data_IF_363557067802
#
_entry.id   IF_363557067802
#
_cell.length_a   1.000
_cell.length_b   1.000
_cell.length_c   1.000
_cell.angle_alpha   90.00
_cell.angle_beta   90.00
_cell.angle_gamma   90.00
#
_symmetry.space_group_name_H-M   'P 1'
#
loop_
_entity.id
_entity.type
_entity.pdbx_description
1 polymer ?
#
# COMPACT_ATOMS: atom_id res chain seq x y z
N UNK A 1 20.53 -13.54 12.80
CA UNK A 1 21.70 -11.80 12.19
C UNK A 1 20.48 -11.35 11.19
N UNK A 2 19.55 -10.32 11.72
CA UNK A 2 18.32 -9.58 11.15
C UNK A 2 19.38 -8.80 9.82
N UNK A 3 19.10 -9.19 8.79
CA UNK A 3 19.38 -8.52 7.48
C UNK A 3 18.48 -7.26 7.38
N UNK A 4 19.30 -6.26 8.14
CA UNK A 4 18.50 -4.79 7.71
C UNK A 4 18.84 -4.56 6.23
N UNK A 5 17.68 -5.15 5.77
CA UNK A 5 17.38 -5.08 4.21
C UNK A 5 17.40 -3.47 3.81
N UNK A 6 18.27 -3.25 3.00
CA UNK A 6 18.46 -1.81 2.62
C UNK A 6 17.24 -1.92 0.84
N UNK A 7 16.46 -1.20 0.95
CA UNK A 7 15.75 -0.98 0.25
C UNK A 7 16.13 -0.06 -1.29
N UNK A 8 17.58 -0.99 -1.58
CA UNK A 8 18.45 -1.03 -3.08
C UNK A 8 17.83 -1.49 -4.43
N UNK A 9 16.68 -1.32 -4.80
CA UNK A 9 16.49 -1.99 -6.08
C UNK A 9 17.03 -1.02 -7.15
N UNK A 10 17.75 -1.43 -8.40
CA UNK A 10 17.44 -1.26 -9.75
C UNK A 10 16.43 -0.81 -10.48
N UNK A 11 16.48 0.26 -10.83
CA UNK A 11 15.09 1.07 -11.05
C UNK A 11 15.32 0.86 -12.79
N UNK A 12 16.14 0.53 -13.11
CA UNK A 12 16.21 0.64 -14.62
C UNK A 12 15.33 -0.46 -15.71
N UNK A 13 14.78 0.34 -16.60
CA UNK A 13 13.56 -0.46 -17.05
C UNK A 13 12.04 -0.75 -16.16
N UNK A 14 12.19 0.07 -14.84
CA UNK A 14 10.66 0.09 -15.07
C UNK A 14 10.00 1.12 -14.84
N UNK A 15 8.39 1.20 -15.40
CA UNK A 15 7.85 1.95 -15.69
C UNK A 15 7.85 3.33 -14.93
N UNK A 16 7.55 4.36 -15.65
CA UNK A 16 7.73 6.10 -14.86
C UNK A 16 6.86 6.74 -13.93
N UNK A 17 5.55 5.34 -13.86
CA UNK A 17 4.65 5.80 -12.49
C UNK A 17 5.20 4.86 -11.94
N UNK A 18 5.47 3.75 -11.63
CA UNK A 18 5.90 3.22 -10.05
C UNK A 18 6.98 3.70 -9.56
N UNK A 19 7.97 3.95 -10.18
CA UNK A 19 9.01 4.41 -9.51
C UNK A 19 9.47 5.84 -8.84
N UNK A 20 8.59 7.17 -8.42
CA UNK A 20 7.86 8.03 -7.85
C UNK A 20 7.87 7.30 -6.50
N UNK A 21 6.69 6.38 -6.70
CA UNK A 21 5.85 5.81 -5.46
C UNK A 21 6.84 4.76 -4.65
N UNK A 22 8.10 4.48 -5.20
CA UNK A 22 8.67 3.06 -4.43
C UNK A 22 9.74 4.15 -3.90
N UNK A 23 10.04 5.19 -4.10
CA UNK A 23 10.77 6.26 -3.84
C UNK A 23 10.22 6.88 -2.30
N UNK A 24 8.96 7.30 -2.72
CA UNK A 24 8.35 7.59 -1.27
C UNK A 24 8.33 7.05 -0.50
N UNK A 25 7.78 5.49 -0.36
CA UNK A 25 7.58 4.07 0.38
C UNK A 25 9.56 4.10 0.92
N UNK A 26 10.05 3.59 -0.17
CA UNK A 26 11.62 3.80 0.55
C UNK A 26 12.17 4.87 1.13
N UNK A 27 11.34 5.68 1.22
CA UNK A 27 12.65 7.18 2.26
C UNK A 27 12.06 6.72 3.45
N UNK A 28 10.97 5.84 3.44
CA UNK A 28 10.34 5.78 4.85
C UNK A 28 10.98 4.77 6.02
N UNK A 29 11.77 5.17 7.19
CA UNK A 29 12.11 4.23 7.97
C UNK A 29 11.26 4.02 9.09
N UNK A 30 10.56 3.00 8.56
CA UNK A 30 9.51 2.53 9.58
C UNK A 30 9.61 1.04 10.04
N UNK A 31 11.16 0.47 9.88
CA UNK A 31 11.45 -0.82 10.43
C UNK A 31 11.62 -1.90 9.30
N UNK A 32 12.05 -2.80 10.04
CA UNK A 32 12.70 -4.19 9.21
C UNK A 32 11.03 -4.90 8.63
N UNK A 33 10.12 -5.12 9.20
CA UNK A 33 8.67 -5.19 8.49
C UNK A 33 8.20 -4.65 7.56
N UNK A 34 7.78 -3.45 7.47
CA UNK A 34 8.27 -2.69 6.83
C UNK A 34 8.95 -2.50 5.11
N UNK A 35 10.21 -2.70 5.35
CA UNK A 35 10.74 -3.14 4.43
C UNK A 35 10.75 -4.49 3.72
N UNK A 36 9.99 -5.15 4.27
CA UNK A 36 9.51 -6.67 4.01
C UNK A 36 8.09 -6.26 3.00
N UNK A 37 7.43 -5.92 3.62
CA UNK A 37 6.57 -5.46 2.87
C UNK A 37 6.23 -4.49 1.29
N UNK A 38 7.49 -3.44 1.23
CA UNK A 38 7.50 -3.39 0.25
C UNK A 38 8.44 -3.92 -0.41
N UNK A 39 8.92 -4.86 -0.22
CA UNK A 39 10.08 -5.57 -1.50
C UNK A 39 8.95 -6.86 -1.59
N UNK A 40 7.60 -7.44 -1.06
CA UNK A 40 6.69 -8.05 -1.69
C UNK A 40 6.12 -7.39 -2.39
N UNK A 41 5.57 -6.40 -1.89
CA UNK A 41 4.90 -5.34 -3.37
C UNK A 41 5.67 -5.27 -4.51
N UNK A 42 6.69 -5.06 -4.41
CA UNK A 42 7.09 -4.80 -5.81
C UNK A 42 7.82 -5.97 -6.59
N UNK A 43 7.74 -7.34 -6.17
CA UNK A 43 8.16 -8.87 -6.68
C UNK A 43 6.21 -9.05 -7.01
N UNK A 44 4.97 -8.46 -6.56
CA UNK A 44 4.02 -8.84 -6.96
C UNK A 44 3.89 -8.08 -8.16
N UNK A 45 4.48 -6.84 -8.34
CA UNK A 45 4.57 -5.81 -8.95
C UNK A 45 5.11 -6.21 -11.10
N UNK A 46 6.35 -6.84 -10.26
CA UNK A 46 6.82 -7.33 -11.59
C UNK A 46 6.43 -8.94 -11.72
N UNK A 47 5.59 -9.81 -11.14
CA UNK A 47 5.22 -10.91 -11.52
C UNK A 47 4.07 -10.76 -12.35
N UNK A 48 3.65 -8.82 -12.04
CA UNK A 48 2.39 -8.95 -13.37
C UNK A 48 3.12 -8.05 -14.58
N UNK A 49 3.94 -7.83 -14.27
CA UNK A 49 4.57 -7.00 -15.35
C UNK A 49 4.38 -5.68 -15.52
N UNK A 50 4.21 -4.73 -14.33
CA UNK A 50 3.89 -3.41 -13.47
C UNK A 50 2.88 -2.83 -14.39
N UNK A 51 1.66 -3.77 -14.72
CA UNK A 51 0.06 -3.26 -15.09
C UNK A 51 0.29 -1.37 -15.14
N UNK A 52 0.33 -1.06 -16.69
CA UNK A 52 0.04 0.02 -16.88
C UNK A 52 -1.64 0.58 -16.65
N UNK A 53 -2.50 1.82 -16.96
CA UNK A 53 -3.31 1.71 -16.98
C UNK A 53 -3.71 1.42 -18.55
N UNK A 54 -2.90 0.76 -19.54
CA UNK A 54 -3.33 -0.37 -20.10
C UNK A 54 -3.85 -1.26 -20.73
N UNK A 55 -3.11 -2.23 -19.27
CA UNK A 55 -3.28 -3.14 -18.91
C UNK A 55 -4.65 -3.00 -17.61
N UNK A 56 -5.85 -2.55 -17.85
CA UNK A 56 -6.91 -2.75 -17.12
C UNK A 56 -7.12 -4.43 -17.10
N UNK A 57 -6.88 -4.78 -16.23
CA UNK A 57 -8.16 -6.45 -16.21
C UNK A 57 -9.09 -5.70 -16.37
N UNK A 58 -9.79 -5.95 -17.20
CA UNK A 58 -11.22 -5.39 -16.82
C UNK A 58 -11.94 -4.66 -16.46
N UNK A 59 -11.27 -3.37 -16.15
CA UNK A 59 -12.08 -2.07 -15.61
C UNK A 59 -11.85 -2.67 -13.91
N UNK A 60 -11.58 -2.89 -13.48
CA UNK A 60 -10.86 -3.29 -11.82
C UNK A 60 -10.06 -2.38 -10.96
N UNK A 61 -10.77 -1.80 -10.11
CA UNK A 61 -9.70 -1.10 -9.31
C UNK A 61 -10.06 -1.54 -7.85
N UNK A 62 -9.54 -1.25 -6.27
CA UNK A 62 -10.04 -1.70 -5.37
C UNK A 62 -11.47 -1.20 -5.32
N UNK A 63 -12.02 -1.93 -4.13
CA UNK A 63 -13.11 -0.99 -3.85
C UNK A 63 -13.52 0.27 -3.22
N UNK A 64 -14.24 1.11 -3.51
CA UNK A 64 -14.11 2.46 -2.70
C UNK A 64 -15.05 2.46 -1.04
N UNK A 65 -15.47 1.15 -1.08
CA UNK A 65 -16.07 1.15 0.19
C UNK A 65 -15.75 1.10 1.49
N UNK A 66 -16.18 2.17 2.22
CA UNK A 66 -15.65 2.70 3.28
C UNK A 66 -13.73 3.34 3.30
N UNK A 67 -13.73 3.31 2.24
CA UNK A 67 -12.23 3.88 2.15
C UNK A 67 -12.03 5.22 2.29
N UNK A 68 -11.14 5.68 3.50
CA UNK A 68 -10.93 6.91 4.44
C UNK A 68 -10.17 7.94 3.21
N UNK A 69 -11.66 9.23 3.66
CA UNK A 69 -11.61 10.42 2.55
C UNK A 69 -10.00 11.14 2.52
N UNK A 70 -9.05 10.64 2.90
CA UNK A 70 -7.79 11.14 2.35
C UNK A 70 -7.38 10.48 1.44
N UNK A 71 -7.54 8.74 1.38
CA UNK A 71 -7.13 8.17 0.05
C UNK A 71 -7.98 8.50 -1.07
N UNK A 72 -9.26 8.56 -0.75
CA UNK A 72 -10.34 9.28 -2.09
C UNK A 72 -9.58 10.40 -2.79
N UNK A 73 -9.19 11.71 -1.53
CA UNK A 73 -9.20 12.92 -1.72
C UNK A 73 -7.65 12.65 -3.09
N UNK A 74 -6.79 11.83 -2.52
CA UNK A 74 -5.55 11.53 -2.78
C UNK A 74 -5.49 10.72 -4.30
N UNK A 75 -6.25 9.97 -4.70
CA UNK A 75 -6.60 9.36 -5.95
C UNK A 75 -7.03 9.97 -6.75
N UNK A 76 -8.24 11.16 -6.07
CA UNK A 76 -8.44 11.48 -7.13
C UNK A 76 -7.61 13.19 -7.41
N UNK A 77 -6.64 13.78 -7.05
CA UNK A 77 -5.48 13.97 -7.20
C UNK A 77 -4.08 13.24 -8.22
N UNK A 78 -4.63 12.00 -8.72
CA UNK A 78 -3.80 11.50 -9.44
C UNK A 78 -2.93 10.32 -8.64
N UNK A 79 -2.82 10.29 -7.31
CA UNK A 79 -2.15 9.53 -6.81
C UNK A 79 -0.93 10.67 -6.33
N UNK A 80 -0.78 11.57 -6.39
CA UNK A 80 0.17 13.02 -6.51
C UNK A 80 0.80 12.60 -5.14
N UNK A 81 2.24 12.33 -5.87
CA UNK A 81 3.00 12.30 -4.77
C UNK A 81 3.53 14.11 -3.87
N UNK A 82 3.30 14.95 -4.52
CA UNK A 82 2.96 15.92 -3.22
C UNK A 82 2.09 16.46 -2.82
N UNK A 83 0.47 15.24 -2.48
CA UNK A 83 -0.34 15.19 -2.11
C UNK A 83 0.32 14.38 -0.46
N UNK A 84 -0.16 15.67 0.43
CA UNK A 84 0.82 15.22 2.10
C UNK A 84 -0.63 15.51 2.74
N UNK A 85 -1.73 14.66 3.11
CA UNK A 85 -3.16 14.40 4.20
C UNK A 85 -2.43 14.62 5.17
N UNK A 86 -3.68 15.73 6.22
CA UNK A 86 -3.33 15.50 7.37
C UNK A 86 -4.28 14.56 7.85
N UNK A 87 -3.91 13.93 8.59
CA UNK A 87 -4.33 12.41 9.00
C UNK A 87 -4.07 12.31 10.63
N UNK A 88 -5.11 12.13 11.56
CA UNK A 88 -5.67 11.95 12.79
C UNK A 88 -4.82 10.14 12.80
N UNK A 89 -4.19 9.69 13.80
CA UNK A 89 -3.43 8.64 13.09
C UNK A 89 -4.80 7.56 14.03
N UNK A 90 -5.34 7.36 15.36
CA UNK A 90 -6.12 6.50 15.95
C UNK A 90 -7.10 6.73 14.55
N UNK A 91 -8.17 7.44 14.32
CA UNK A 91 -9.07 7.41 13.71
C UNK A 91 -8.86 7.18 11.91
N UNK A 92 -7.43 7.42 11.58
CA UNK A 92 -6.91 6.87 10.14
C UNK A 92 -6.92 5.83 10.23
N UNK A 93 -6.10 4.82 11.17
CA UNK A 93 -6.16 3.69 11.48
C UNK A 93 -7.91 2.57 11.50
N UNK A 94 -8.26 3.09 12.37
CA UNK A 94 -9.84 2.29 12.26
C UNK A 94 -10.73 2.70 11.19
N UNK A 95 -10.27 3.88 9.96
CA UNK A 95 -11.00 3.50 8.89
C UNK A 95 -10.11 2.83 7.79
N UNK A 96 -8.68 2.64 8.04
CA UNK A 96 -7.68 2.25 7.27
C UNK A 96 -8.40 0.31 7.22
N UNK A 97 -8.48 0.13 8.59
CA UNK A 97 -8.67 -1.33 8.70
C UNK A 97 -10.09 -1.55 7.97
N UNK A 98 -10.96 -0.78 8.34
CA UNK A 98 -12.34 -0.95 7.48
C UNK A 98 -12.49 -0.86 6.41
N UNK A 99 -11.98 -0.20 5.90
CA UNK A 99 -11.39 -0.65 4.42
C UNK A 99 -10.78 -1.43 3.82
N UNK A 100 -9.97 -2.11 4.71
CA UNK A 100 -8.83 -3.06 4.06
C UNK A 100 -9.70 -4.44 4.01
N UNK A 101 -10.34 -4.88 5.12
CA UNK A 101 -11.37 -6.15 5.78
C UNK A 101 -12.60 -6.15 4.30
N UNK A 102 -12.71 -4.41 3.44
CA UNK A 102 -13.48 -5.08 2.69
C UNK A 102 -13.11 -5.12 1.30
N UNK A 103 -11.65 -4.79 1.38
CA UNK A 103 -11.08 -5.62 0.13
C UNK A 103 -10.53 -6.41 0.56
N UNK A 104 -10.31 -7.27 1.32
CA UNK A 104 -10.53 -9.24 1.40
C UNK A 104 -11.33 -9.52 0.46
N UNK A 105 -10.86 -10.65 0.09
CA UNK A 105 -11.54 -11.43 -0.69
C UNK A 105 -12.16 -12.49 -0.07
N UNK A 106 -13.88 -12.29 -0.04
CA UNK A 106 -14.63 -13.34 0.57
C UNK A 106 -14.59 -14.54 0.82
N UNK A 107 -13.51 -14.74 0.36
CA UNK A 107 -12.79 -16.37 0.78
C UNK A 107 -11.84 -16.49 2.08
N UNK A 108 -11.92 -15.34 2.37
CA UNK A 108 -10.79 -15.71 3.76
C UNK A 108 -11.64 -15.71 4.71
N UNK A 109 -12.76 -16.25 4.66
CA UNK A 109 -13.48 -16.48 5.81
C UNK A 109 -14.12 -17.97 5.91
N UNK A 110 -13.63 -18.51 4.12
CA UNK A 110 -14.69 -19.46 4.14
C UNK A 110 -13.40 -20.43 3.62
N UNK A 111 -12.05 -20.23 3.83
CA UNK A 111 -10.88 -21.03 3.47
C UNK A 111 -10.51 -22.39 2.55
N UNK A 112 -11.37 -21.63 1.18
CA UNK A 112 -10.79 -22.00 -0.03
C UNK A 112 -11.12 -21.11 -1.07
N UNK A 113 -10.30 -20.56 -1.27
CA UNK A 113 -9.65 -19.19 -2.48
C UNK A 113 -8.48 -18.49 -2.95
N UNK A 114 -8.58 -17.98 -4.00
CA UNK A 114 -7.60 -17.17 -5.07
C UNK A 114 -7.30 -16.04 -4.52
N UNK A 115 -6.08 -15.78 -4.01
CA UNK A 115 -5.91 -13.94 -4.18
C UNK A 115 -5.94 -13.50 -5.55
N UNK A 116 -6.27 -13.98 -6.47
CA UNK A 116 -6.61 -13.06 -7.71
C UNK A 116 -6.98 -12.10 -7.76
N UNK A 117 -8.57 -11.73 -6.38
CA UNK A 117 -8.55 -10.64 -6.47
C UNK A 117 -8.24 -9.15 -5.91
N UNK A 118 -6.62 -9.48 -5.64
CA UNK A 118 -5.55 -8.92 -4.76
C UNK A 118 -4.65 -8.54 -5.99
N UNK A 119 -4.63 -9.44 -6.92
CA UNK A 119 -3.92 -8.95 -8.02
C UNK A 119 -3.81 -7.72 -8.80
N UNK A 120 -4.67 -6.87 -8.46
CA UNK A 120 -4.71 -5.44 -8.98
C UNK A 120 -3.60 -4.82 -9.34
N UNK A 121 -2.41 -4.95 -10.04
CA UNK A 121 -1.35 -3.97 -10.10
C UNK A 121 -1.58 -2.40 -10.66
N UNK A 122 -0.71 -1.89 -10.55
CA UNK A 122 -0.63 -0.36 -11.03
C UNK A 122 -1.29 0.36 -10.54
N UNK A 123 -1.60 1.69 -10.69
CA UNK A 123 -1.89 2.80 -9.60
C UNK A 123 -3.09 2.91 -8.65
N UNK A 124 -3.76 1.54 -9.49
CA UNK A 124 -4.94 1.52 -8.43
C UNK A 124 -5.09 0.23 -7.32
N UNK A 125 -4.36 -0.44 -7.70
CA UNK A 125 -4.17 -1.17 -7.05
C UNK A 125 -3.35 -1.38 -5.48
N UNK A 126 -2.92 -2.44 -5.44
CA UNK A 126 -1.99 -3.07 -3.96
C UNK A 126 -1.60 -2.04 -3.56
N UNK A 127 -0.60 -0.97 -4.86
CA UNK A 127 0.43 -0.12 -4.34
C UNK A 127 -0.24 1.15 -3.27
N UNK A 128 -1.79 1.46 -3.53
CA UNK A 128 -2.70 1.88 -2.57
C UNK A 128 -2.72 1.74 -1.20
N UNK A 129 -2.65 0.61 -0.99
CA UNK A 129 -2.54 -0.15 0.78
C UNK A 129 -1.45 0.13 0.95
N UNK A 130 -0.15 -0.10 0.28
CA UNK A 130 1.06 -0.29 0.84
C UNK A 130 1.34 2.01 1.27
N UNK A 131 0.96 2.46 0.40
CA UNK A 131 1.25 4.44 0.16
C UNK A 131 0.59 4.78 1.47
N UNK A 132 -0.35 4.29 1.66
CA UNK A 132 -1.28 4.62 3.00
C UNK A 132 -1.09 4.55 4.05
N UNK A 133 -0.39 2.87 4.26
CA UNK A 133 0.29 2.20 5.26
C UNK A 133 1.31 2.82 5.73
N UNK A 134 2.07 3.35 4.92
CA UNK A 134 3.16 4.02 5.22
C UNK A 134 2.81 5.93 5.43
N UNK A 135 1.70 6.18 5.21
CA UNK A 135 1.30 7.49 5.63
C UNK A 135 0.84 7.62 7.05
N UNK A 136 0.28 6.62 7.83
CA UNK A 136 -0.12 6.16 8.99
C UNK A 136 1.09 5.96 9.62
N UNK A 137 1.98 4.75 9.37
CA UNK A 137 3.14 4.87 9.82
C UNK A 137 3.65 5.87 10.22
N UNK A 138 4.70 6.75 9.77
CA UNK A 138 5.23 8.13 9.50
C UNK A 138 4.43 9.14 10.49
N UNK A 139 3.32 9.24 9.93
CA UNK A 139 2.70 9.82 11.36
C UNK A 139 2.91 9.55 12.86
N UNK A 140 2.63 8.09 12.97
CA UNK A 140 2.69 7.42 14.63
C UNK A 140 4.05 7.72 14.99
N UNK A 141 5.14 7.42 14.03
CA UNK A 141 6.50 7.60 14.27
C UNK A 141 7.06 9.20 14.94
N UNK A 142 6.29 10.49 13.86
CA UNK A 142 7.21 11.97 14.35
C UNK A 142 6.26 11.67 15.17
N UNK A 143 4.94 11.42 16.26
CA UNK A 143 4.06 11.78 16.96
C UNK A 143 5.13 10.21 18.60
N UNK A 144 5.83 9.87 18.01
CA UNK A 144 5.88 8.81 19.11
C UNK A 144 4.46 7.99 19.25
N UNK A 145 3.88 7.79 18.55
CA UNK A 145 2.30 7.14 18.83
C UNK A 145 2.37 5.66 18.92
N UNK A 146 1.21 5.54 19.28
CA UNK A 146 1.31 3.55 19.39
C UNK A 146 1.02 2.73 18.35
N UNK A 147 2.09 2.59 18.07
CA UNK A 147 2.08 1.29 16.67
C UNK A 147 1.67 -0.07 16.58
N UNK A 148 0.66 -0.24 17.95
CA UNK A 148 0.02 -1.72 18.08
C UNK A 148 -0.70 -1.81 16.79
N UNK A 149 -1.62 -1.36 16.08
CA UNK A 149 -3.09 -1.70 15.22
C UNK A 149 -1.92 -1.21 14.07
N UNK A 150 -0.85 -0.32 13.78
CA UNK A 150 -0.18 -0.52 12.78
C UNK A 150 0.70 -1.63 12.06
N UNK A 151 1.35 -2.53 13.31
CA UNK A 151 2.19 -3.42 13.26
C UNK A 151 1.44 -4.72 13.01
N UNK A 152 -0.27 -4.62 13.70
CA UNK A 152 -1.04 -5.72 13.09
C UNK A 152 -0.95 -5.81 11.45
N UNK A 153 -1.35 -4.47 11.24
CA UNK A 153 -1.73 -4.05 9.16
C UNK A 153 -0.55 -4.83 8.69
N UNK A 154 0.56 -4.73 9.39
CA UNK A 154 2.27 -5.25 8.53
C UNK A 154 2.16 -6.38 8.32
N UNK A 155 1.50 -7.16 9.39
CA UNK A 155 1.30 -8.91 9.21
C UNK A 155 0.24 -9.16 8.67
N UNK A 156 -0.85 -8.53 8.70
CA UNK A 156 -2.07 -9.35 8.08
C UNK A 156 -1.99 -9.13 6.06
#
# INVERSE_FOLDING_TARGET
GTQSGTLNEDLEGWPQWIIPQFQRVKDLELGSEWVCLVKLWIAIEQELGFPTEVHYSQGKALSSKDRPKAIHDWIQRACSIKYSPSIKPNSFGKQWWKWWSNLQPAWRETSEGNWESLKIGGKNGIVAVVITLGWWGAVLDTIAGDKSEWNAALRD
#
